data_IF_226545024545
#
_entry.id   IF_226545024545
#
_cell.length_a   1.000
_cell.length_b   1.000
_cell.length_c   1.000
_cell.angle_alpha   90.00
_cell.angle_beta   90.00
_cell.angle_gamma   90.00
#
_symmetry.space_group_name_H-M   'P 1'
#
loop_
_entity.id
_entity.type
_entity.pdbx_description
1 polymer ?
#
# COMPACT_ATOMS: atom_id res chain seq x y z
N UNK A 1 6.08 13.92 -19.86
CA UNK A 1 5.45 13.70 -18.94
C UNK A 1 5.59 13.16 -18.27
N UNK A 2 5.56 12.88 -16.79
CA UNK A 2 6.09 12.02 -16.13
C UNK A 2 5.35 10.96 -15.84
N UNK A 3 5.94 9.35 -15.48
CA UNK A 3 5.38 8.30 -15.93
C UNK A 3 4.33 8.18 -14.43
N UNK A 4 3.33 7.34 -13.68
CA UNK A 4 2.99 6.64 -12.40
C UNK A 4 3.79 5.34 -12.82
N UNK A 5 4.47 4.87 -11.67
CA UNK A 5 4.64 3.36 -11.15
C UNK A 5 4.24 3.39 -10.37
N UNK A 6 3.01 1.79 -10.27
CA UNK A 6 2.66 1.31 -8.51
C UNK A 6 3.23 -0.21 -8.41
N UNK A 7 3.10 0.21 -7.19
CA UNK A 7 3.55 -1.12 -6.47
C UNK A 7 2.50 -1.75 -5.50
N UNK A 8 2.11 -3.19 -5.77
CA UNK A 8 1.33 -3.64 -5.31
C UNK A 8 2.25 -4.49 -4.01
N UNK A 9 1.50 -4.34 -2.74
CA UNK A 9 2.52 -5.23 -1.99
C UNK A 9 1.39 -6.15 -1.04
N UNK A 10 2.20 -7.14 -1.62
CA UNK A 10 0.95 -8.37 -0.70
C UNK A 10 2.01 -8.87 0.29
N UNK A 11 1.23 -9.05 1.67
CA UNK A 11 1.57 -9.36 2.92
C UNK A 11 2.07 -10.67 3.00
N UNK A 12 3.57 -10.91 3.22
CA UNK A 12 4.27 -12.12 3.74
C UNK A 12 3.03 -13.12 4.71
N UNK A 13 2.50 -12.44 5.81
CA UNK A 13 1.72 -12.36 6.96
C UNK A 13 0.62 -13.11 6.87
N UNK A 14 0.36 -13.69 5.93
CA UNK A 14 -1.12 -14.17 5.22
C UNK A 14 -1.77 -15.17 6.51
N UNK A 15 -2.83 -15.53 6.55
CA UNK A 15 -3.47 -15.53 7.63
C UNK A 15 -2.77 -17.37 7.73
N UNK A 16 -1.94 -17.89 8.53
CA UNK A 16 -1.33 -19.58 8.56
C UNK A 16 -1.66 -20.19 8.01
N UNK A 17 -1.29 -20.54 7.40
CA UNK A 17 -1.54 -21.83 5.98
C UNK A 17 -1.53 -23.32 6.66
N UNK A 18 -2.55 -23.11 7.47
CA UNK A 18 -2.41 -24.43 8.80
C UNK A 18 -3.76 -25.34 8.43
N UNK A 19 -4.46 -24.79 7.29
CA UNK A 19 -5.53 -24.85 6.52
C UNK A 19 -5.82 -25.07 5.35
N UNK A 20 -5.75 -26.55 4.84
CA UNK A 20 -5.55 -26.73 3.11
C UNK A 20 -6.83 -25.63 2.25
N UNK A 21 -7.77 -24.99 3.19
CA UNK A 21 -8.42 -24.38 2.81
C UNK A 21 -8.52 -22.75 2.74
N UNK A 22 -7.19 -22.54 2.83
CA UNK A 22 -7.39 -20.74 3.05
C UNK A 22 -6.60 -20.08 1.90
N UNK A 23 -6.89 -19.41 0.86
CA UNK A 23 -5.95 -18.37 -0.05
C UNK A 23 -5.62 -17.92 0.81
N UNK A 24 -4.23 -16.78 0.03
CA UNK A 24 -3.65 -15.56 0.30
C UNK A 24 -4.77 -14.50 0.72
N UNK A 25 -5.15 -13.26 1.77
CA UNK A 25 -5.89 -12.67 1.54
C UNK A 25 -6.30 -11.77 0.27
N UNK A 26 -5.49 -11.44 -0.54
CA UNK A 26 -5.74 -11.18 -1.82
C UNK A 26 -6.28 -11.79 -3.25
N UNK A 27 -6.80 -12.85 -3.03
CA UNK A 27 -7.13 -13.94 -3.55
C UNK A 27 -8.53 -14.19 -2.90
N UNK A 28 -9.08 -13.57 -1.64
CA UNK A 28 -10.49 -13.44 -1.58
C UNK A 28 -11.35 -13.08 -2.51
N UNK A 29 -12.94 -13.25 -2.76
CA UNK A 29 -13.57 -13.08 -3.53
C UNK A 29 -14.64 -11.79 -3.06
N UNK A 30 -15.08 -10.81 -3.88
CA UNK A 30 -16.07 -10.39 -4.05
C UNK A 30 -16.86 -10.21 -4.56
N UNK A 31 -18.60 -10.74 -5.13
CA UNK A 31 -18.75 -10.76 -6.41
C UNK A 31 -18.13 -11.82 -7.23
N UNK A 32 -17.62 -12.57 -6.60
CA UNK A 32 -16.82 -13.57 -7.57
C UNK A 32 -15.60 -12.76 -8.25
N UNK A 33 -15.13 -11.22 -8.00
CA UNK A 33 -14.04 -11.02 -8.24
C UNK A 33 -12.47 -10.35 -7.18
N UNK A 34 -11.92 -11.28 -7.81
CA UNK A 34 -10.65 -11.38 -6.39
C UNK A 34 -10.28 -9.79 -6.06
N UNK A 35 -9.80 -9.85 -5.08
CA UNK A 35 -9.05 -8.62 -4.73
C UNK A 35 -8.10 -7.93 -5.28
N UNK A 36 -6.73 -8.58 -5.66
CA UNK A 36 -5.62 -8.25 -6.48
C UNK A 36 -6.30 -7.83 -7.84
N UNK A 37 -7.53 -8.39 -8.67
CA UNK A 37 -8.39 -7.90 -9.64
C UNK A 37 -9.04 -6.85 -9.77
N UNK A 38 -9.62 -6.54 -8.70
CA UNK A 38 -10.56 -5.11 -7.96
C UNK A 38 -9.33 -4.40 -8.03
N UNK A 39 -8.05 -3.88 -7.00
CA UNK A 39 -7.05 -3.57 -6.96
C UNK A 39 -5.90 -2.76 -8.75
N UNK A 40 -5.88 -4.33 -8.95
CA UNK A 40 -5.57 -3.80 -10.74
C UNK A 40 -6.04 -3.22 -11.92
N UNK A 41 -7.47 -2.98 -11.64
CA UNK A 41 -8.50 -2.34 -12.02
C UNK A 41 -8.59 -0.91 -11.85
N UNK A 42 -8.71 -1.06 -10.54
CA UNK A 42 -8.56 0.74 -9.89
C UNK A 42 -7.31 1.01 -10.20
N UNK A 43 -5.93 0.90 -10.40
CA UNK A 43 -4.80 1.08 -10.48
C UNK A 43 -4.63 1.05 -12.16
N UNK A 44 -5.37 0.72 -12.48
CA UNK A 44 -5.76 0.74 -14.10
C UNK A 44 -6.20 2.15 -15.13
N UNK A 45 -6.74 3.00 -14.17
CA UNK A 45 -7.59 3.81 -14.37
C UNK A 45 -6.97 5.15 -14.21
N UNK A 46 -5.81 4.76 -13.43
CA UNK A 46 -4.39 6.09 -13.60
C UNK A 46 -3.50 6.09 -14.07
N UNK A 47 -3.38 5.47 -15.78
CA UNK A 47 -3.47 4.81 -16.98
C UNK A 47 -1.32 4.99 -16.41
N UNK A 48 -1.18 3.98 -15.29
CA UNK A 48 0.15 3.68 -14.93
C UNK A 48 1.06 3.27 -16.38
N UNK A 49 2.37 3.77 -16.34
CA UNK A 49 3.39 2.81 -17.24
C UNK A 49 3.41 1.54 -16.58
N UNK A 50 3.85 1.10 -15.17
CA UNK A 50 3.47 -0.35 -14.75
C UNK A 50 3.39 -0.57 -13.59
N UNK A 51 2.50 -1.72 -13.11
CA UNK A 51 1.86 -2.31 -11.91
C UNK A 51 2.96 -3.15 -11.57
N UNK A 52 3.71 -3.20 -10.82
CA UNK A 52 4.84 -4.07 -9.86
C UNK A 52 3.85 -4.92 -9.56
N UNK A 53 3.65 -6.09 -9.13
CA UNK A 53 3.14 -6.63 -8.12
C UNK A 53 4.07 -7.64 -7.13
N UNK A 54 4.35 -7.22 -5.83
CA UNK A 54 5.12 -7.88 -4.79
C UNK A 54 4.17 -8.88 -4.56
N UNK A 55 5.13 -10.96 -4.82
CA UNK A 55 3.87 -11.48 -4.53
C UNK A 55 5.06 -12.79 -4.32
N UNK A 56 4.46 -13.68 -2.78
CA UNK A 56 5.52 -14.67 -2.71
C UNK A 56 5.28 -15.95 -3.39
N UNK A 57 7.01 -16.27 -3.01
CA UNK A 57 7.22 -17.29 -4.51
C UNK A 57 6.74 -18.81 -4.49
N UNK A 58 6.32 -18.56 -2.92
CA UNK A 58 5.01 -20.01 -3.40
C UNK A 58 3.64 -19.84 -3.79
N UNK A 59 3.28 -18.50 -3.51
CA UNK A 59 2.16 -18.31 -3.89
C UNK A 59 1.97 -18.30 -5.73
N UNK A 60 2.98 -17.81 -6.01
CA UNK A 60 3.44 -17.71 -7.56
C UNK A 60 3.36 -18.57 -8.10
N UNK A 61 4.45 -19.62 -7.75
CA UNK A 61 4.05 -21.21 -8.09
C UNK A 61 2.89 -21.74 -8.51
N UNK A 62 2.30 -21.86 -6.96
CA UNK A 62 1.07 -22.36 -6.65
C UNK A 62 -0.06 -22.29 -7.07
N UNK A 63 -0.57 -21.12 -7.14
CA UNK A 63 -1.93 -20.21 -8.09
C UNK A 63 -1.06 -19.45 -9.11
N UNK A 64 0.03 -20.07 -9.96
CA UNK A 64 -0.02 -19.71 -11.45
C UNK A 64 0.00 -17.58 -11.74
N UNK A 65 0.59 -17.22 -10.76
CA UNK A 65 -0.04 -15.57 -10.37
C UNK A 65 0.56 -14.37 -11.56
N UNK A 66 1.85 -15.46 -12.48
CA UNK A 66 1.52 -14.68 -13.24
C UNK A 66 0.89 -15.03 -14.52
N UNK A 67 0.65 -15.72 -14.60
CA UNK A 67 -0.15 -16.11 -15.90
C UNK A 67 -1.94 -15.43 -15.43
N UNK A 68 -2.24 -15.53 -13.79
CA UNK A 68 -2.92 -15.10 -13.72
C UNK A 68 -3.45 -12.94 -13.84
N UNK A 69 -2.28 -12.75 -13.48
CA UNK A 69 -2.04 -11.08 -12.98
C UNK A 69 -1.81 -10.34 -15.24
N UNK A 70 -0.83 -11.52 -15.79
CA UNK A 70 -0.60 -10.98 -17.08
C UNK A 70 -2.29 -11.10 -18.19
N UNK A 71 -2.87 -12.21 -17.55
CA UNK A 71 -4.69 -12.02 -17.94
C UNK A 71 -5.35 -10.73 -17.59
N UNK A 72 -5.41 -9.98 -16.85
CA UNK A 72 -5.71 -8.32 -16.34
C UNK A 72 -5.54 -7.81 -17.38
N UNK A 73 -4.25 -7.18 -17.12
CA UNK A 73 -3.35 -6.52 -18.02
C UNK A 73 -1.41 -6.26 -18.20
N UNK A 74 -1.54 -6.26 -19.40
CA UNK A 74 0.02 -6.34 -20.46
C UNK A 74 0.95 -5.22 -18.68
N UNK A 75 0.38 -4.50 -18.48
CA UNK A 75 1.23 -3.36 -17.79
C UNK A 75 1.49 -4.14 -16.52
N UNK A 76 1.01 -5.27 -15.88
CA UNK A 76 0.99 -5.80 -14.54
C UNK A 76 2.55 -6.79 -14.77
N UNK A 77 3.35 -6.35 -13.92
CA UNK A 77 4.60 -7.41 -13.54
C UNK A 77 4.50 -8.12 -12.20
N UNK A 78 4.75 -9.23 -11.97
CA UNK A 78 5.22 -9.69 -11.29
C UNK A 78 6.51 -10.16 -10.57
N UNK A 79 6.96 -9.17 -9.16
CA UNK A 79 8.05 -9.56 -8.88
C UNK A 79 8.15 -10.54 -7.59
N UNK A 80 8.84 -11.61 -8.06
CA UNK A 80 8.85 -13.03 -6.82
C UNK A 80 9.90 -12.52 -5.72
N UNK A 81 8.75 -12.39 -4.57
CA UNK A 81 9.98 -12.26 -2.88
C UNK A 81 9.91 -13.46 -2.58
N UNK A 82 11.18 -13.87 -2.56
CA UNK A 82 11.80 -15.11 -2.42
C UNK A 82 12.21 -15.75 -0.99
N UNK A 83 11.92 -14.73 0.14
CA UNK A 83 11.82 -15.01 1.37
C UNK A 83 11.02 -13.76 1.81
N UNK A 84 10.78 -14.14 3.42
CA UNK A 84 10.65 -12.73 4.59
C UNK A 84 11.18 -11.81 4.51
N UNK A 85 10.69 -10.80 4.03
CA UNK A 85 11.80 -9.48 4.11
C UNK A 85 11.38 -9.04 5.42
N UNK A 86 12.26 -8.10 6.15
CA UNK A 86 12.52 -7.30 6.90
C UNK A 86 11.04 -5.88 7.63
N UNK A 87 10.03 -6.39 6.57
CA UNK A 87 8.80 -5.59 6.49
C UNK A 87 8.43 -4.91 5.40
N UNK A 88 7.70 -4.67 4.87
CA UNK A 88 6.48 -3.63 3.67
C UNK A 88 7.72 -3.07 3.32
N UNK A 89 8.22 -1.98 3.57
CA UNK A 89 9.41 -0.70 3.24
C UNK A 89 10.45 -1.33 2.60
N UNK A 90 11.00 -2.49 3.54
CA UNK A 90 12.59 -3.87 2.56
C UNK A 90 11.52 -4.34 1.43
N UNK A 91 10.21 -5.12 1.19
CA UNK A 91 9.86 -5.69 0.31
C UNK A 91 9.48 -4.62 -0.83
N UNK A 92 9.17 -3.22 -0.40
CA UNK A 92 9.08 -2.24 -1.52
C UNK A 92 10.17 -1.71 -2.34
N UNK A 93 11.29 -1.96 -1.90
CA UNK A 93 12.70 -1.29 -2.09
C UNK A 93 12.95 -2.53 -2.88
N UNK A 94 12.63 -3.92 -2.53
CA UNK A 94 12.94 -5.01 -4.27
C UNK A 94 12.86 -4.07 -5.19
N UNK A 95 11.64 -3.47 -5.47
CA UNK A 95 11.44 -2.81 -7.09
C UNK A 95 12.22 -1.53 -7.23
N UNK A 96 13.42 -1.35 -6.63
CA UNK A 96 14.69 -0.28 -6.68
C UNK A 96 14.64 0.38 -8.01
N UNK A 97 14.93 -0.50 -8.87
CA UNK A 97 15.46 -0.86 -10.30
C UNK A 97 14.09 -0.19 -11.33
N UNK A 98 13.00 -0.49 -11.01
CA UNK A 98 11.98 0.18 -11.63
C UNK A 98 11.42 1.66 -10.65
N UNK A 99 11.70 2.30 -9.62
CA UNK A 99 10.71 3.28 -8.68
C UNK A 99 11.86 4.26 -8.57
N UNK A 100 13.35 4.16 -8.23
CA UNK A 100 14.40 4.70 -7.69
C UNK A 100 14.56 5.97 -9.10
N UNK A 101 13.69 6.76 -9.08
CA UNK A 101 14.01 7.53 -10.48
C UNK A 101 12.62 8.73 -10.08
N UNK A 102 13.32 9.98 -11.19
CA UNK A 102 12.23 11.11 -10.95
C UNK A 102 10.58 10.81 -11.49
N UNK A 103 9.81 9.73 -11.68
CA UNK A 103 8.68 9.30 -11.83
C UNK A 103 7.71 9.13 -10.60
N UNK A 104 6.59 8.99 -11.00
CA UNK A 104 5.51 9.17 -9.66
C UNK A 104 5.43 7.65 -8.96
N UNK A 105 5.54 7.88 -7.93
CA UNK A 105 5.16 6.30 -6.99
C UNK A 105 3.70 6.37 -6.62
N UNK A 106 2.84 5.34 -6.47
CA UNK A 106 1.29 5.12 -5.44
C UNK A 106 2.23 3.31 -5.44
N UNK A 107 2.20 3.76 -3.98
CA UNK A 107 2.53 1.96 -2.70
C UNK A 107 0.88 1.88 -2.29
N UNK A 108 0.50 0.38 -2.76
CA UNK A 108 -1.10 -0.04 -2.22
C UNK A 108 -0.74 -1.42 -1.45
N UNK A 109 -1.40 -1.28 -0.30
CA UNK A 109 -1.08 -3.12 0.32
C UNK A 109 -3.03 -3.83 -0.61
N UNK A 110 -2.01 -5.25 -0.65
CA UNK A 110 -3.15 -6.02 -1.08
C UNK A 110 -3.74 -6.61 0.26
N UNK A 111 -4.10 -6.29 1.05
CA UNK A 111 -4.96 -6.67 1.94
C UNK A 111 -6.08 -5.68 2.75
N UNK A 112 -6.22 -4.99 1.95
CA UNK A 112 -7.44 -3.62 2.03
C UNK A 112 -7.53 -3.08 0.38
N UNK A 113 -9.06 -2.71 0.46
CA UNK A 113 -10.01 -2.30 -0.41
C UNK A 113 -10.57 -0.76 -0.17
N UNK A 114 -10.18 0.34 -0.79
CA UNK A 114 -10.62 1.92 -0.61
C UNK A 114 -12.19 1.99 -1.64
N UNK A 115 -12.85 1.83 -1.32
CA UNK A 115 -14.24 2.35 -1.96
C UNK A 115 -14.21 3.78 -2.49
N UNK A 116 -13.25 4.49 -2.91
CA UNK A 116 -13.13 5.85 -3.52
C UNK A 116 -11.98 5.66 -4.72
N UNK A 117 -12.12 6.75 -5.35
CA UNK A 117 -10.87 7.28 -7.06
C UNK A 117 -9.96 7.26 -5.94
N UNK A 118 -9.53 6.38 -6.80
CA UNK A 118 -8.17 6.68 -6.91
C UNK A 118 -7.05 7.85 -8.10
N UNK A 119 -8.03 8.14 -8.71
CA UNK A 119 -7.59 9.37 -9.52
C UNK A 119 -7.60 10.74 -8.71
N UNK A 120 -8.92 10.98 -7.87
CA UNK A 120 -9.15 11.89 -7.14
C UNK A 120 -8.58 12.04 -6.23
N UNK A 121 -7.94 10.92 -5.53
CA UNK A 121 -6.99 10.75 -3.98
C UNK A 121 -5.40 11.49 -5.10
N UNK A 122 -4.90 11.08 -6.42
CA UNK A 122 -3.94 11.01 -6.61
C UNK A 122 -3.61 12.88 -7.22
N UNK A 123 -4.94 13.22 -7.89
CA UNK A 123 -5.17 14.44 -8.11
C UNK A 123 -4.81 15.43 -7.00
N UNK A 124 -5.37 15.02 -6.06
CA UNK A 124 -5.50 16.10 -5.05
C UNK A 124 -4.03 16.46 -4.16
N UNK A 125 -3.38 15.37 -4.17
CA UNK A 125 -1.98 15.40 -3.85
C UNK A 125 -1.46 16.35 -4.80
N UNK A 126 -1.19 16.10 -6.06
CA UNK A 126 -0.51 16.58 -7.06
C UNK A 126 -1.31 18.39 -7.03
N UNK A 127 -2.07 18.36 -7.10
CA UNK A 127 -3.27 19.81 -7.00
C UNK A 127 -2.30 20.48 -5.85
N UNK A 128 -2.23 20.09 -4.76
CA UNK A 128 -1.74 20.22 -3.38
C UNK A 128 -0.59 20.14 -3.53
N UNK A 129 -0.03 20.50 -4.37
CA UNK A 129 1.66 20.32 -4.86
C UNK A 129 3.08 19.68 -3.68
N UNK A 130 1.94 18.35 -3.20
CA UNK A 130 2.80 17.65 -2.37
C UNK A 130 3.74 16.55 -2.55
N UNK A 131 4.76 16.49 -1.95
CA UNK A 131 6.27 15.51 -2.33
C UNK A 131 6.08 14.16 -2.23
N UNK A 132 4.57 13.91 -1.37
CA UNK A 132 4.17 12.72 -0.44
C UNK A 132 2.68 12.89 -0.40
N UNK A 133 2.00 11.46 -0.78
CA UNK A 133 0.35 11.57 0.08
C UNK A 133 0.24 11.01 0.84
N UNK A 134 -0.92 10.49 1.53
CA UNK A 134 -1.38 9.83 2.62
C UNK A 134 -2.72 9.51 2.21
N UNK A 135 -3.07 8.48 2.53
CA UNK A 135 -4.39 8.16 2.63
C UNK A 135 -5.28 8.33 4.16
N UNK A 136 -5.95 9.03 4.87
CA UNK A 136 -6.27 8.88 6.35
C UNK A 136 -7.79 8.44 6.35
N UNK A 137 -8.45 8.00 7.26
CA UNK A 137 -9.60 7.63 8.21
C UNK A 137 -9.12 7.81 9.74
N UNK A 138 -10.67 8.23 10.23
CA UNK A 138 -10.89 8.81 11.69
C UNK A 138 -11.05 7.04 12.36
N UNK A 139 -9.97 6.85 13.13
CA UNK A 139 -10.13 5.77 13.60
C UNK A 139 -8.51 5.59 14.78
N UNK A 140 -8.59 5.06 16.19
CA UNK A 140 -7.45 4.73 17.24
C UNK A 140 -7.19 3.37 17.63
N UNK A 141 -7.68 2.23 16.36
CA UNK A 141 -7.43 1.35 16.58
C UNK A 141 -5.64 1.02 16.62
N UNK A 142 -5.15 0.21 17.92
CA UNK A 142 -3.26 0.66 17.88
C UNK A 142 -3.44 -0.26 16.62
N UNK A 143 -3.74 -1.40 15.31
CA UNK A 143 -3.40 -1.74 14.50
C UNK A 143 -2.77 -1.24 13.30
N UNK A 144 -3.10 0.15 13.32
CA UNK A 144 -2.45 0.63 11.96
C UNK A 144 -1.63 1.69 12.04
N UNK A 145 -1.13 1.72 11.09
CA UNK A 145 -0.45 3.49 11.36
C UNK A 145 -1.18 4.92 11.18
N UNK A 146 -1.12 6.04 11.89
CA UNK A 146 -0.97 7.03 12.30
C UNK A 146 -0.09 7.95 11.82
N UNK A 147 -0.77 9.03 11.45
CA UNK A 147 -0.22 9.98 11.50
C UNK A 147 -0.45 11.76 12.13
N UNK A 148 0.21 11.93 12.78
CA UNK A 148 0.10 13.42 13.19
C UNK A 148 0.06 14.85 12.02
N UNK A 149 -1.12 15.75 12.14
CA UNK A 149 -0.88 17.07 11.33
C UNK A 149 -0.91 18.21 12.04
N UNK A 150 -0.18 19.48 11.04
CA UNK A 150 -0.48 20.56 11.18
C UNK A 150 -1.87 21.00 11.06
N UNK A 151 -1.53 22.66 10.65
CA UNK A 151 -3.22 23.69 11.10
C UNK A 151 -3.15 23.52 9.36
N UNK A 152 -2.34 22.98 8.21
CA UNK A 152 -2.58 23.42 7.02
C UNK A 152 -2.81 21.75 6.38
N UNK A 153 -2.88 20.67 7.58
CA UNK A 153 -3.16 19.28 7.02
C UNK A 153 -2.42 18.74 6.69
N UNK A 154 -0.51 19.33 6.76
CA UNK A 154 0.36 18.69 6.15
C UNK A 154 0.44 17.46 7.59
N UNK A 155 1.23 16.40 7.19
CA UNK A 155 1.76 15.10 7.82
C UNK A 155 3.19 16.14 8.71
N UNK A 156 3.35 16.20 9.76
CA UNK A 156 4.37 16.37 10.59
C UNK A 156 4.82 15.15 11.52
N UNK A 157 4.80 13.76 11.45
CA UNK A 157 4.68 12.90 12.51
C UNK A 157 4.30 12.02 11.57
N UNK A 158 4.52 10.66 11.94
CA UNK A 158 4.20 9.22 11.30
C UNK A 158 4.82 7.97 12.41
N UNK A 159 3.82 7.50 12.91
CA UNK A 159 4.18 6.08 13.81
C UNK A 159 3.44 5.08 13.29
N UNK A 160 4.13 3.62 13.46
CA UNK A 160 3.66 2.30 13.34
C UNK A 160 3.07 1.57 14.50
N UNK A 161 1.49 1.40 14.40
CA UNK A 161 0.99 0.35 15.60
C UNK A 161 1.15 2.06 17.09
N UNK A 162 1.08 2.88 17.21
CA UNK A 162 0.86 3.78 17.93
C UNK A 162 0.06 4.89 17.75
N UNK A 163 -1.02 4.87 18.43
CA UNK A 163 -2.08 6.06 18.38
C UNK A 163 -1.64 7.50 18.55
N UNK A 164 -0.39 8.21 17.70
CA UNK A 164 -0.45 9.88 17.89
C UNK A 164 -1.27 10.42 17.57
N UNK A 165 -2.31 9.93 17.18
CA UNK A 165 -3.68 10.98 16.33
C UNK A 165 -4.63 9.86 16.39
N UNK A 166 -5.88 10.27 15.24
CA UNK A 166 -6.60 9.89 15.53
C UNK A 166 -6.93 9.69 13.71
N UNK A 167 -6.03 10.29 12.94
CA UNK A 167 -5.49 10.13 11.54
C UNK A 167 -5.29 8.76 11.02
N UNK A 168 -5.76 7.60 11.07
CA UNK A 168 -4.87 6.07 10.91
C UNK A 168 -5.02 5.92 9.52
N UNK A 169 -3.67 5.17 9.16
CA UNK A 169 -3.57 4.85 7.44
C UNK A 169 -4.58 3.96 6.32
N UNK A 170 -4.30 3.97 5.77
CA UNK A 170 -5.31 3.26 4.77
C UNK A 170 -4.46 2.82 3.95
N UNK A 171 -3.49 2.56 4.41
CA UNK A 171 -2.45 1.53 3.57
C UNK A 171 -1.99 2.11 2.08
N UNK A 172 -2.29 3.38 1.77
CA UNK A 172 -2.26 4.22 0.36
C UNK A 172 -1.18 5.28 0.15
N UNK A 173 0.35 4.86 -0.52
CA UNK A 173 1.38 6.06 -0.17
C UNK A 173 1.12 6.16 -1.61
N UNK A 174 1.32 7.64 -1.82
CA UNK A 174 2.04 8.28 -2.82
C UNK A 174 3.40 9.10 -2.67
N UNK A 175 3.52 9.47 -3.85
CA UNK A 175 5.44 10.00 -3.49
C UNK A 175 5.19 10.77 -5.36
N UNK A 176 5.57 11.79 -5.54
CA UNK A 176 5.83 13.15 -6.64
C UNK A 176 6.86 12.08 -7.27
N UNK A 177 8.01 11.71 -6.70
CA UNK A 177 9.18 11.02 -7.02
C UNK A 177 9.50 9.35 -6.38
N UNK A 178 9.16 8.28 -7.09
CA UNK A 178 9.80 7.07 -6.70
C UNK A 178 11.36 7.10 -5.94
N UNK A 179 12.09 8.08 -6.60
CA UNK A 179 13.21 8.27 -5.59
C UNK A 179 13.24 8.75 -4.07
N UNK A 180 12.60 10.04 -3.74
CA UNK A 180 12.08 10.37 -2.66
C UNK A 180 11.51 9.28 -1.57
N UNK A 181 10.79 8.24 -2.28
CA UNK A 181 10.84 6.75 -1.55
C UNK A 181 11.86 5.98 -1.10
N UNK A 182 12.85 6.03 -1.76
CA UNK A 182 13.71 4.90 -1.78
C UNK A 182 15.01 5.73 -1.16
N UNK A 183 14.99 7.15 -1.23
CA UNK A 183 15.74 7.48 -0.19
C UNK A 183 15.41 7.61 1.01
N UNK A 184 14.03 7.62 1.40
CA UNK A 184 13.92 7.85 2.80
C UNK A 184 13.60 6.75 3.38
N UNK A 185 13.59 5.51 2.68
CA UNK A 185 13.66 4.04 3.52
C UNK A 185 14.89 3.59 3.48
N UNK A 186 16.36 3.82 2.65
CA UNK A 186 17.31 3.93 2.87
C UNK A 186 17.90 4.55 4.09
N UNK A 187 17.39 5.49 5.11
CA UNK A 187 17.67 6.71 5.82
C UNK A 187 16.99 5.87 6.76
N UNK A 188 15.39 5.73 7.09
CA UNK A 188 15.13 4.56 8.28
C UNK A 188 16.05 3.62 8.58
N UNK A 189 16.29 2.91 7.27
CA UNK A 189 17.32 1.56 7.58
C UNK A 189 18.33 1.74 7.83
N UNK A 190 19.17 3.00 7.70
CA UNK A 190 20.33 3.33 8.15
C UNK A 190 20.36 3.62 9.67
N UNK A 191 19.35 4.29 10.37
CA UNK A 191 19.18 4.41 11.18
C UNK A 191 18.15 3.42 12.53
N UNK A 192 18.17 2.21 11.85
CA UNK A 192 17.67 0.97 12.62
C UNK A 192 16.17 1.52 12.99
N UNK A 193 14.94 2.25 12.35
CA UNK A 193 13.92 2.70 12.57
C UNK A 193 12.68 1.99 12.52
N UNK A 194 12.58 1.15 13.50
CA UNK A 194 11.85 -0.60 13.30
C UNK A 194 10.34 0.06 14.46
N UNK A 195 9.47 -0.61 14.15
CA UNK A 195 8.46 -1.36 14.84
C UNK A 195 7.83 -2.73 15.14
N UNK A 196 8.38 -3.75 15.75
CA UNK A 196 8.19 -4.61 16.13
C UNK A 196 9.35 -5.55 15.20
N UNK A 197 10.46 -5.19 15.21
CA UNK A 197 11.55 -5.73 14.55
C UNK A 197 11.13 -5.51 12.91
N UNK A 198 10.35 -4.77 12.52
CA UNK A 198 10.29 -4.93 10.94
C UNK A 198 10.28 -3.16 10.58
N UNK A 199 10.10 -2.69 9.22
CA UNK A 199 10.65 -1.40 8.65
C UNK A 199 9.01 -1.81 7.99
N UNK A 200 8.46 -0.61 8.42
CA UNK A 200 7.12 -0.33 7.85
C UNK A 200 7.08 1.45 6.97
N UNK A 201 6.20 1.42 5.94
CA UNK A 201 6.57 2.67 5.09
C UNK A 201 6.06 3.90 5.73
N UNK A 202 4.94 3.68 6.83
CA UNK A 202 4.60 4.85 7.53
C UNK A 202 5.72 5.85 7.91
N UNK A 203 6.56 5.16 9.08
CA UNK A 203 7.98 5.92 9.88
C UNK A 203 8.89 6.32 8.50
N UNK A 204 8.73 5.85 7.38
CA UNK A 204 9.92 7.02 6.83
C UNK A 204 9.31 7.54 6.07
N UNK A 205 7.85 8.65 6.45
CA UNK A 205 7.15 9.71 6.17
C UNK A 205 8.54 10.52 7.10
N UNK A 206 8.63 10.17 8.53
CA UNK A 206 9.48 11.16 9.22
C UNK A 206 10.56 12.01 8.47
N UNK A 207 12.01 11.15 7.11
CA UNK A 207 12.04 11.73 6.90
C UNK A 207 12.01 12.58 6.14
N UNK A 208 10.95 12.25 4.73
CA UNK A 208 10.42 13.55 4.22
C UNK A 208 10.04 14.71 5.36
N UNK A 209 9.57 14.73 6.44
CA UNK A 209 9.67 15.92 7.62
C UNK A 209 10.94 16.31 7.97
N UNK A 210 11.54 15.69 8.07
CA UNK A 210 13.34 16.49 8.51
C UNK A 210 13.91 16.90 7.23
N UNK A 211 13.52 16.65 6.00
CA UNK A 211 13.76 17.44 4.74
C UNK A 211 12.54 18.37 4.35
N UNK A 212 12.18 18.69 5.50
CA UNK A 212 10.95 20.20 5.21
C UNK A 212 10.18 19.74 3.77
N UNK A 213 9.98 18.59 3.45
CA UNK A 213 8.87 18.18 2.68
C UNK A 213 7.08 17.95 2.53
N UNK A 214 6.71 18.54 1.80
CA UNK A 214 5.30 18.22 1.58
C UNK A 214 4.49 17.51 1.51
N UNK A 215 4.29 16.78 2.78
CA UNK A 215 3.42 15.56 3.03
C UNK A 215 1.75 15.85 2.92
N UNK A 216 0.68 15.72 1.89
CA UNK A 216 -0.40 15.71 2.01
C UNK A 216 -1.10 14.72 2.87
N UNK A 217 -2.21 15.14 3.05
CA UNK A 217 -3.64 14.00 3.41
C UNK A 217 -4.39 14.05 2.56
N UNK A 218 -5.39 12.55 2.54
CA UNK A 218 -6.38 12.73 1.57
C UNK A 218 -7.16 11.57 2.48
N UNK A 219 -8.78 12.79 3.11
CA UNK A 219 -9.04 11.73 4.15
C UNK A 219 -10.26 11.02 3.72
N UNK A 220 -10.52 9.81 3.85
CA UNK A 220 -12.16 9.34 3.15
C UNK A 220 -12.83 8.96 4.96
N UNK A 221 -13.96 8.58 4.33
CA UNK A 221 -14.62 7.74 5.55
C UNK A 221 -14.72 6.37 6.01
N UNK A 222 -14.73 6.07 6.95
CA UNK A 222 -14.60 4.45 7.89
C UNK A 222 -15.52 3.75 6.96
N UNK A 223 -16.18 3.99 6.27
CA UNK A 223 -17.08 3.29 5.45
C UNK A 223 -16.60 2.90 4.14
N UNK A 224 -15.69 3.66 3.51
CA UNK A 224 -14.69 3.64 2.52
C UNK A 224 -13.39 2.71 2.66
N UNK A 225 -13.66 2.17 3.86
CA UNK A 225 -12.29 1.81 3.58
C UNK A 225 -12.67 0.66 4.34
N UNK A 226 -11.96 -1.24 3.59
CA UNK A 226 -12.49 -2.27 3.99
C UNK A 226 -11.15 -2.55 4.27
N UNK A 227 -10.91 -3.24 5.23
CA UNK A 227 -9.63 -3.88 6.00
C UNK A 227 -9.83 -5.66 5.64
N UNK A 228 -8.88 -6.09 4.96
CA UNK A 228 -8.81 -7.62 5.06
C UNK A 228 -7.75 -7.96 5.86
N UNK A 229 -7.82 -8.14 7.28
CA UNK A 229 -6.25 -8.10 8.16
C UNK A 229 -6.86 -9.57 8.91
N UNK A 230 -7.65 -9.86 8.95
CA UNK A 230 -8.21 -11.19 9.75
C UNK A 230 -9.60 -12.06 8.98
N UNK A 231 -9.72 -13.35 9.54
CA UNK A 231 -10.65 -14.24 8.76
C UNK A 231 -12.10 -13.34 9.08
N UNK A 232 -12.42 -12.85 10.33
CA UNK A 232 -14.04 -11.96 10.08
C UNK A 232 -14.12 -11.01 8.78
N UNK A 233 -12.87 -10.64 8.89
CA UNK A 233 -13.11 -8.85 7.91
C UNK A 233 -12.80 -10.01 6.38
N UNK A 234 -12.27 -11.29 6.02
CA UNK A 234 -12.05 -11.41 4.83
C UNK A 234 -13.75 -12.48 4.62
N UNK A 235 -14.19 -13.20 5.32
CA UNK A 235 -15.39 -13.49 5.47
C UNK A 235 -16.84 -12.36 5.29
N UNK A 236 -16.18 -11.34 6.09
CA UNK A 236 -17.80 -10.37 5.54
C UNK A 236 -17.47 -9.34 4.30
N UNK A 237 -15.88 -9.67 3.75
CA UNK A 237 -15.93 -9.21 2.06
C UNK A 237 -16.71 -10.06 1.29
N UNK A 238 -15.92 -11.25 1.83
CA UNK A 238 -16.99 -12.19 0.71
C UNK A 238 -18.58 -12.07 0.72
N UNK A 239 -18.92 -11.85 2.01
CA UNK A 239 -20.42 -12.01 2.42
C UNK A 239 -21.38 -10.91 1.52
N UNK A 240 -20.46 -9.49 1.77
CA UNK A 240 -21.33 -8.58 0.96
C UNK A 240 -22.14 -8.28 -0.48
N UNK A 241 -22.35 -9.09 -0.78
CA UNK A 241 -23.68 -9.97 -2.09
C UNK A 241 -24.25 -9.89 -1.53
N UNK A 242 -25.39 -10.19 -0.34
CA UNK A 242 -26.68 -10.41 -0.35
C UNK A 242 -27.42 -9.24 0.64
N UNK A 243 -27.61 -8.06 -0.19
CA UNK A 243 -29.06 -7.32 0.63
C UNK A 243 -29.80 -6.56 -0.84
#
# INVERSE_FOLDING_TARGET
>A
MRKLNIVLLASGEGVSAEAESNYPDYLYEHDGIPLIQNLVEKCLELEPERIVCMLPKADVAKYHLRNMLHQMSPTTNVHVVHSMTMGAACTALLAAESIDNDDELLILNCNELLDCSLRDIVGGFRDGQCDAGVVVFKSLHPRYSFVRKNAEGCVVEAAEKNPISNHAVAGLYWFDKGAVFVEAVKEMIRKDVKTNDAFYIAPALNELVLQHKKIGTYRVDPSQYHPLKNSRQLQAFENVGVR
#
